data_IF_697260396856
#
_entry.id   IF_697260396856
#
_cell.length_a   1.000
_cell.length_b   1.000
_cell.length_c   1.000
_cell.angle_alpha   90.00
_cell.angle_beta   90.00
_cell.angle_gamma   90.00
#
_symmetry.space_group_name_H-M   'P 1'
#
loop_
_entity.id
_entity.type
_entity.pdbx_description
1 polymer ?
#
# COMPACT_ATOMS: atom_id res chain seq x y z
N UNK A 1 -9.54 -2.16 -10.98
CA UNK A 1 -8.56 -3.43 -11.13
C UNK A 1 -8.66 -4.51 -10.56
N UNK A 2 -8.31 -5.61 -10.59
CA UNK A 2 -8.31 -6.57 -10.31
C UNK A 2 -6.87 -6.96 -9.53
N UNK A 3 -7.15 -7.95 -8.33
CA UNK A 3 -5.78 -7.91 -7.54
C UNK A 3 -5.78 -9.79 -7.46
N UNK A 4 -4.82 -10.38 -7.58
CA UNK A 4 -4.48 -11.60 -7.53
C UNK A 4 -4.34 -11.92 -5.68
N UNK A 5 -3.98 -13.20 -5.21
CA UNK A 5 -4.18 -13.66 -3.71
C UNK A 5 -3.97 -12.49 -3.15
N UNK A 6 -4.61 -12.41 -2.19
CA UNK A 6 -4.71 -11.60 -0.90
C UNK A 6 -4.15 -12.18 0.02
N UNK A 7 -2.92 -11.74 0.53
CA UNK A 7 -1.84 -12.14 1.64
C UNK A 7 -2.26 -11.25 2.65
N UNK A 8 -2.57 -11.39 3.51
CA UNK A 8 -2.81 -11.05 5.10
C UNK A 8 -1.11 -10.53 5.81
N UNK A 9 -1.77 -9.11 5.74
CA UNK A 9 0.04 -8.46 6.55
C UNK A 9 -0.03 -8.29 8.13
N UNK A 10 -0.80 -7.39 8.81
CA UNK A 10 -1.11 -6.61 9.87
C UNK A 10 -2.46 -6.78 10.15
N UNK A 11 -3.23 -6.38 11.65
CA UNK A 11 -3.96 -6.18 11.84
C UNK A 11 -4.15 -5.34 13.33
N UNK A 12 -3.63 -3.53 13.14
CA UNK A 12 -3.31 -3.27 14.10
C UNK A 12 -4.23 -1.92 14.71
N UNK A 13 -3.69 -1.69 16.33
CA UNK A 13 -4.33 -0.61 16.40
C UNK A 13 -3.95 0.29 16.12
N UNK A 14 -3.88 1.66 15.47
CA UNK A 14 -3.60 2.21 14.91
C UNK A 14 -3.03 3.57 15.81
N UNK A 15 -3.66 4.11 16.87
CA UNK A 15 -3.72 4.96 17.94
C UNK A 15 -4.37 4.68 19.04
N UNK A 16 -4.00 3.28 19.88
CA UNK A 16 -4.91 2.70 21.06
C UNK A 16 -5.30 3.52 22.10
N UNK A 17 -4.74 4.33 21.92
CA UNK A 17 -4.71 5.37 23.15
C UNK A 17 -5.77 6.52 23.11
N UNK A 18 -6.01 6.41 21.69
CA UNK A 18 -6.91 8.07 20.75
C UNK A 18 -7.75 7.29 20.27
N UNK A 19 -8.11 6.37 19.22
CA UNK A 19 -8.86 6.31 18.69
C UNK A 19 -9.20 4.74 18.90
N UNK A 20 -10.44 4.07 18.25
CA UNK A 20 -10.79 2.68 18.25
C UNK A 20 -10.62 1.98 16.93
N UNK A 21 -10.27 2.73 16.09
CA UNK A 21 -9.29 2.63 14.68
C UNK A 21 -8.53 0.94 14.58
N UNK A 22 -9.49 -0.17 14.02
CA UNK A 22 -8.11 -1.03 13.34
C UNK A 22 -8.68 -1.41 12.45
N UNK A 23 -7.04 -1.41 11.78
CA UNK A 23 -6.80 -1.40 10.13
C UNK A 23 -6.85 -2.82 10.08
N UNK A 24 -6.98 -3.53 8.81
CA UNK A 24 -7.07 -4.48 8.32
C UNK A 24 -5.44 -4.25 6.98
N UNK A 25 -4.26 -4.74 6.93
CA UNK A 25 -3.43 -3.98 6.30
C UNK A 25 -3.55 -5.70 5.07
N UNK A 26 -3.69 -5.80 4.33
CA UNK A 26 -3.44 -6.71 2.55
C UNK A 26 -2.16 -6.22 1.94
N UNK A 27 -1.84 -7.52 1.08
CA UNK A 27 -0.56 -7.25 0.15
C UNK A 27 -1.09 -7.92 -1.00
N UNK A 28 -1.00 -7.77 -2.30
CA UNK A 28 -1.64 -8.38 -3.10
C UNK A 28 -0.49 -8.68 -4.56
N UNK A 29 -0.06 -9.22 -5.43
CA UNK A 29 0.04 -9.12 -6.78
C UNK A 29 -0.95 -8.29 -7.67
N UNK A 30 -0.57 -7.54 -8.77
CA UNK A 30 -1.01 -7.10 -9.90
C UNK A 30 -0.31 -7.21 -10.78
N UNK A 31 -0.65 -6.82 -12.11
CA UNK A 31 0.28 -6.47 -13.21
C UNK A 31 -0.65 -5.58 -14.15
N UNK A 32 0.14 -5.10 -15.14
CA UNK A 32 -0.44 -3.97 -16.34
C UNK A 32 -2.00 -4.49 -16.59
N UNK A 33 -2.23 -5.49 -16.60
CA UNK A 33 -3.30 -6.34 -17.41
C UNK A 33 -4.29 -6.78 -16.61
N UNK A 34 -3.79 -6.35 -14.97
CA UNK A 34 -4.75 -5.82 -14.06
C UNK A 34 -5.74 -4.75 -14.00
N UNK A 35 -5.30 -3.88 -14.56
CA UNK A 35 -6.02 -2.39 -14.75
C UNK A 35 -7.11 -2.33 -15.81
N UNK A 36 -8.22 -1.88 -14.71
CA UNK A 36 -9.40 -2.13 -15.48
C UNK A 36 -9.97 -0.27 -15.52
N UNK A 37 -9.41 0.70 -15.78
CA UNK A 37 -9.49 1.90 -15.66
C UNK A 37 -8.16 2.45 -15.05
N UNK A 38 -8.19 3.97 -15.09
CA UNK A 38 -6.97 4.91 -14.91
C UNK A 38 -6.58 4.62 -13.33
N UNK A 39 -7.44 4.23 -12.33
CA UNK A 39 -7.40 4.41 -10.92
C UNK A 39 -8.16 6.00 -10.32
N UNK A 40 -7.82 5.81 -9.07
CA UNK A 40 -8.56 6.91 -8.35
C UNK A 40 -10.08 7.16 -8.00
N UNK A 41 -9.89 5.69 -7.88
CA UNK A 41 -11.73 5.70 -7.07
C UNK A 41 -13.17 5.75 -8.01
N UNK A 42 -14.37 6.14 -7.57
CA UNK A 42 -15.24 6.22 -8.37
C UNK A 42 -15.61 7.77 -8.39
N UNK A 43 -16.13 8.49 -9.02
CA UNK A 43 -16.37 9.92 -9.75
C UNK A 43 -17.50 10.32 -9.03
N UNK A 44 -18.07 9.39 -8.24
CA UNK A 44 -19.38 10.29 -7.81
C UNK A 44 -19.60 10.02 -6.03
N UNK A 45 -18.17 9.35 -5.69
CA UNK A 45 -17.84 9.25 -4.08
C UNK A 45 -17.05 10.64 -3.47
N UNK A 46 -16.96 11.62 -4.61
CA UNK A 46 -16.51 12.83 -3.87
C UNK A 46 -14.94 13.38 -3.29
N UNK A 47 -14.15 11.90 -3.23
CA UNK A 47 -12.69 11.85 -3.25
C UNK A 47 -12.13 12.41 -4.64
N UNK A 48 -11.01 12.72 -4.35
CA UNK A 48 -9.68 13.40 -5.46
C UNK A 48 -8.59 12.74 -5.41
N UNK A 49 -8.82 11.39 -5.93
CA UNK A 49 -7.13 10.34 -5.89
C UNK A 49 -7.12 10.34 -6.95
N UNK A 50 -5.60 9.76 -6.79
CA UNK A 50 -4.85 10.11 -7.37
C UNK A 50 -3.95 8.84 -7.58
N UNK A 51 -3.74 7.76 -8.24
CA UNK A 51 -3.02 6.36 -8.79
C UNK A 51 -1.70 6.84 -9.23
N UNK A 52 -0.92 6.23 -7.98
CA UNK A 52 0.90 6.95 -8.40
C UNK A 52 1.49 5.44 -8.46
N UNK A 53 2.10 4.98 -9.46
CA UNK A 53 2.93 3.56 -9.48
C UNK A 53 4.20 4.09 -9.45
N UNK A 54 5.26 3.67 -9.03
CA UNK A 54 6.20 3.83 -8.52
C UNK A 54 7.52 2.78 -8.24
N UNK A 55 8.67 2.55 -8.51
CA UNK A 55 10.01 1.47 -8.30
C UNK A 55 9.54 1.15 -6.56
N UNK A 56 9.80 0.54 -6.45
CA UNK A 56 9.75 0.35 -4.96
C UNK A 56 11.04 0.46 -4.04
N UNK A 57 12.10 1.08 -4.73
CA UNK A 57 13.29 1.43 -3.84
C UNK A 57 12.86 2.79 -4.01
N UNK A 58 12.24 3.51 -4.95
CA UNK A 58 11.70 4.95 -5.21
C UNK A 58 10.79 4.97 -3.67
N UNK A 59 9.83 4.22 -3.74
CA UNK A 59 8.83 4.50 -2.74
C UNK A 59 9.64 4.16 -1.05
N UNK A 60 10.79 3.31 -0.94
CA UNK A 60 11.34 3.27 0.68
C UNK A 60 12.39 4.48 0.52
N UNK A 61 12.95 5.32 -0.45
CA UNK A 61 13.63 6.91 -0.07
C UNK A 61 12.86 8.04 0.03
N UNK A 62 11.20 7.68 0.05
CA UNK A 62 10.04 8.36 -0.23
C UNK A 62 9.94 8.65 1.53
N UNK A 63 9.85 7.15 2.18
CA UNK A 63 9.91 7.28 3.44
C UNK A 63 10.75 7.40 4.19
N UNK A 64 12.13 7.30 3.68
CA UNK A 64 13.30 8.30 4.62
C UNK A 64 13.36 9.57 4.63
N UNK A 65 13.00 10.27 3.46
CA UNK A 65 12.91 11.61 2.96
C UNK A 65 12.18 12.62 3.83
N UNK A 66 10.53 11.71 4.19
CA UNK A 66 9.65 12.19 4.82
C UNK A 66 8.83 12.36 4.20
N UNK A 67 8.66 12.49 2.78
CA UNK A 67 7.09 12.59 1.49
C UNK A 67 6.87 11.21 2.03
N UNK A 68 6.74 9.99 2.10
CA UNK A 68 5.81 8.58 2.34
C UNK A 68 5.41 9.56 3.77
N UNK A 69 4.55 9.71 4.56
CA UNK A 69 4.18 9.94 5.57
C UNK A 69 3.12 9.63 6.68
N UNK A 70 2.73 8.49 5.71
CA UNK A 70 1.44 7.76 6.49
C UNK A 70 1.97 6.41 6.60
N UNK A 71 1.27 6.36 8.28
CA UNK A 71 1.91 5.26 9.12
C UNK A 71 1.15 3.48 8.11
N UNK A 72 0.35 3.37 8.06
CA UNK A 72 0.02 1.79 7.17
C UNK A 72 0.63 2.02 6.25
N UNK A 73 1.14 3.05 5.44
CA UNK A 73 1.86 3.09 4.05
C UNK A 73 2.84 2.67 4.38
N UNK A 74 4.00 3.57 5.66
CA UNK A 74 5.26 3.10 5.37
C UNK A 74 5.55 1.23 6.03
N UNK A 75 4.21 0.88 6.94
CA UNK A 75 4.33 -0.34 7.47
C UNK A 75 4.15 -1.56 6.86
N UNK A 76 3.36 -0.99 5.53
CA UNK A 76 3.43 -1.91 4.10
C UNK A 76 4.55 -2.17 3.25
N UNK A 77 5.16 -1.08 3.26
CA UNK A 77 6.81 -0.99 2.38
C UNK A 77 8.08 -1.42 3.53
N UNK A 78 8.02 -1.26 4.36
CA UNK A 78 9.19 -1.55 5.05
C UNK A 78 8.64 -3.37 5.70
N UNK A 79 7.18 -3.80 5.74
CA UNK A 79 6.84 -5.40 5.84
C UNK A 79 7.37 -6.10 4.33
N UNK A 80 7.39 -5.34 2.82
CA UNK A 80 7.66 -6.01 1.87
C UNK A 80 8.78 -5.84 1.84
N UNK A 81 9.65 -4.99 2.06
CA UNK A 81 11.03 -5.15 2.29
C UNK A 81 11.80 -6.51 2.95
N UNK A 82 11.12 -5.91 4.40
CA UNK A 82 11.59 -7.22 5.63
C UNK A 82 11.32 -8.76 4.78
N UNK A 83 10.30 -9.00 3.95
CA UNK A 83 9.91 -10.37 3.54
C UNK A 83 10.17 -10.59 2.35
N UNK A 84 11.04 -9.15 1.71
CA UNK A 84 11.84 -9.74 0.27
C UNK A 84 10.37 -10.45 -0.74
N UNK A 85 9.21 -9.49 -0.76
CA UNK A 85 8.48 -9.90 -1.64
C UNK A 85 8.75 -9.34 -2.83
N UNK A 86 9.69 -8.55 -3.44
CA UNK A 86 9.88 -7.92 -4.55
C UNK A 86 11.20 -8.34 -4.79
N UNK A 87 11.92 -8.67 -4.23
CA UNK A 87 13.34 -9.08 -4.70
C UNK A 87 13.12 -10.25 -5.80
N UNK A 88 13.97 -9.84 -6.82
CA UNK A 88 13.57 -10.40 -8.09
C UNK A 88 14.26 -11.78 -8.28
N UNK A 89 15.60 -11.61 -7.40
CA UNK A 89 16.56 -13.39 -7.10
C UNK A 89 16.66 -13.85 -5.67
N UNK A 90 15.30 -14.04 -5.71
CA UNK A 90 14.82 -14.68 -4.32
C UNK A 90 13.77 -15.91 -4.75
#
# INVERSE_FOLDING_TARGET
>A
MTVGELIPVFRPWTSPGSVTERLHCFAAPYSPASRTGEGGGLADDGEDIEAVELPFDEALAMVDSGEIADAKTIMLLQWAALKGVLDRDR
#
